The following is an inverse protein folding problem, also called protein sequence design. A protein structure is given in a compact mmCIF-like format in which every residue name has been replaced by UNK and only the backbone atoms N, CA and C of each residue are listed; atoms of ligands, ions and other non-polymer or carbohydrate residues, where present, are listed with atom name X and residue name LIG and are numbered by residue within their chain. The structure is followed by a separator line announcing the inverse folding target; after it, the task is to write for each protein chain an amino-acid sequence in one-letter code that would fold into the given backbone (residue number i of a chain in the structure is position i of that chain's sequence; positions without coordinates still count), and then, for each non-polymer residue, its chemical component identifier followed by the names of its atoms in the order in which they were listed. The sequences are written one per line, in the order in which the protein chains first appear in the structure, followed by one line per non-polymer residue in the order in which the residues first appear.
data_IF_602601192703
#
_entry.id   IF_602601192703
#
_cell.length_a   1.000
_cell.length_b   1.000
_cell.length_c   1.000
_cell.angle_alpha   90.00
_cell.angle_beta   90.00
_cell.angle_gamma   90.00
#
_symmetry.space_group_name_H-M   'P 1'
#
loop_
_entity.id
_entity.type
_entity.pdbx_description
1 polymer ?
#
# COMPACT_ATOMS: atom_id res chain seq x y z
N UNK A 1 -9.93 -14.41 10.52
CA UNK A 1 -8.70 -14.93 9.08
C UNK A 1 -8.47 -13.43 8.71
N UNK A 2 -7.01 -12.91 9.50
CA UNK A 2 -6.57 -11.92 9.25
C UNK A 2 -4.94 -12.21 9.25
N UNK A 3 -3.92 -13.47 9.04
CA UNK A 3 -2.76 -13.01 8.66
C UNK A 3 -2.65 -12.33 8.07
N UNK A 4 -2.33 -12.97 6.71
CA UNK A 4 -2.32 -12.11 5.52
C UNK A 4 -2.52 -10.52 5.26
N UNK A 5 -3.23 -10.07 5.90
CA UNK A 5 -3.23 -8.71 5.86
C UNK A 5 -2.57 -7.85 6.54
N UNK A 6 -1.90 -8.28 7.78
CA UNK A 6 -0.97 -7.44 8.45
C UNK A 6 0.22 -7.17 8.39
N UNK A 7 0.58 -8.70 7.46
CA UNK A 7 2.14 -8.58 6.48
C UNK A 7 1.64 -7.59 5.43
N UNK A 8 0.72 -7.56 4.53
CA UNK A 8 0.17 -7.03 2.87
C UNK A 8 0.17 -5.12 3.92
N UNK A 9 -0.23 -5.25 5.07
CA UNK A 9 0.04 -3.77 5.71
C UNK A 9 1.40 -2.89 5.84
N UNK A 10 2.11 -4.11 6.42
CA UNK A 10 3.74 -3.84 6.48
C UNK A 10 4.63 -3.74 5.57
N UNK A 11 4.20 -4.44 4.53
CA UNK A 11 4.92 -4.57 3.09
C UNK A 11 4.28 -3.25 2.14
N UNK A 12 3.32 -2.82 2.37
CA UNK A 12 2.85 -1.51 1.49
C UNK A 12 3.42 -0.36 2.56
N UNK A 13 3.44 -0.39 3.90
CA UNK A 13 4.48 0.59 4.94
C UNK A 13 5.37 0.68 4.38
N UNK A 14 6.55 -0.50 4.10
CA UNK A 14 7.81 -0.37 3.67
C UNK A 14 8.29 0.25 2.12
N UNK A 15 7.28 -0.34 1.53
CA UNK A 15 7.11 0.72 -0.01
C UNK A 15 6.61 2.08 0.25
N UNK A 16 5.66 2.22 0.66
CA UNK A 16 5.81 4.06 0.89
C UNK A 16 6.84 4.39 1.18
N UNK A 17 7.41 3.97 2.44
CA UNK A 17 8.64 4.59 3.03
C UNK A 17 9.96 5.02 1.83
N UNK A 18 9.85 3.66 1.07
CA UNK A 18 10.82 3.71 0.47
C UNK A 18 10.87 4.69 -0.84
N UNK A 19 9.06 4.81 -1.38
CA UNK A 19 8.87 5.80 -2.24
C UNK A 19 8.93 7.00 -2.06
N UNK A 20 8.80 7.53 -0.23
CA UNK A 20 9.31 8.59 0.21
C UNK A 20 10.12 9.06 0.01
N UNK A 21 11.47 8.59 0.45
CA UNK A 21 12.53 8.73 0.18
C UNK A 21 13.04 8.92 -0.83
N UNK A 22 12.85 7.70 -2.02
CA UNK A 22 13.39 7.91 -3.34
C UNK A 22 12.72 9.28 -3.80
N UNK A 23 11.40 9.78 -3.68
CA UNK A 23 10.84 10.93 -4.19
C UNK A 23 11.45 12.41 -3.05
N UNK A 24 12.51 12.01 -1.94
CA UNK A 24 13.45 13.28 -1.41
C UNK A 24 11.99 14.15 -0.66
N UNK A 25 10.58 13.33 -0.67
CA UNK A 25 9.70 13.68 0.21
C UNK A 25 9.73 13.49 1.82
N UNK A 26 9.29 14.59 2.74
CA UNK A 26 9.06 14.00 4.13
C UNK A 26 8.15 12.82 4.41
N UNK A 27 8.60 12.19 5.34
CA UNK A 27 8.07 11.19 5.66
C UNK A 27 6.35 11.24 6.16
N UNK A 28 5.61 10.67 6.24
CA UNK A 28 4.11 11.03 7.32
C UNK A 28 4.62 10.43 8.10
N UNK A 29 4.07 11.08 9.18
CA UNK A 29 3.70 10.46 10.49
C UNK A 29 3.12 8.51 10.27
N UNK A 30 3.91 8.07 11.85
CA UNK A 30 3.72 6.23 11.70
C UNK A 30 1.97 5.94 11.51
N UNK A 31 1.40 6.79 12.46
CA UNK A 31 -0.34 6.45 12.24
C UNK A 31 -0.70 6.80 10.73
N UNK A 32 -0.23 7.36 9.86
CA UNK A 32 -0.56 7.85 8.67
C UNK A 32 -0.34 7.27 7.77
N UNK A 33 0.65 6.62 7.72
CA UNK A 33 1.73 5.82 6.89
C UNK A 33 0.73 4.64 7.04
N UNK A 34 0.22 4.14 8.58
CA UNK A 34 -0.61 2.53 8.81
C UNK A 34 -2.14 3.06 8.30
N UNK A 35 -2.69 3.70 8.15
CA UNK A 35 -3.80 4.67 7.99
C UNK A 35 -3.65 4.15 6.02
N UNK A 36 -2.89 4.91 5.64
CA UNK A 36 -2.79 4.74 4.40
C UNK A 36 -2.39 3.35 3.60
N UNK A 37 -1.49 2.58 4.84
CA UNK A 37 -1.21 1.06 4.41
C UNK A 37 -2.43 0.08 3.81
N UNK A 38 -3.78 0.59 5.20
CA UNK A 38 -4.67 -0.16 5.68
C UNK A 38 -5.68 0.25 4.05
N UNK A 39 -5.99 1.53 3.80
CA UNK A 39 -6.60 1.97 2.48
C UNK A 39 -5.86 1.10 1.18
N UNK A 40 -4.87 1.48 1.04
CA UNK A 40 -4.35 0.75 0.01
C UNK A 40 -4.77 -1.02 -0.37
N UNK A 41 -4.06 -1.57 1.39
CA UNK A 41 -4.59 -3.22 1.00
C UNK A 41 -5.98 -3.16 0.82
N UNK A 42 -7.01 -2.92 1.64
CA UNK A 42 -8.86 -2.77 1.71
C UNK A 42 -8.86 -2.21 -0.11
N UNK A 43 -8.19 -0.92 -0.96
CA UNK A 43 -8.32 -1.39 -2.10
C UNK A 43 -8.11 -2.23 -3.57
N UNK A 44 -6.98 -2.42 -2.72
CA UNK A 44 -6.22 -3.69 -3.59
C UNK A 44 -7.09 -5.03 -3.09
N UNK A 45 -7.58 -5.30 -2.14
CA UNK A 45 -8.55 -6.79 -2.23
C UNK A 45 -9.84 -6.42 -2.81
N UNK A 46 -10.09 -5.06 -2.90
CA UNK A 46 -11.45 -5.27 -3.47
C UNK A 46 -11.38 -4.96 -5.15
N UNK A 47 -10.65 -4.64 -5.79
CA UNK A 47 -9.82 -4.90 -7.14
C UNK A 47 -9.73 -6.26 -7.31
N UNK A 48 -8.70 -6.64 -6.81
CA UNK A 48 -8.69 -8.08 -6.10
C UNK A 48 -10.08 -9.39 -6.96
N UNK A 49 -10.49 -8.79 -6.02
CA UNK A 49 -12.07 -9.38 -6.01
C UNK A 49 -12.49 -9.09 -7.10
N UNK A 50 -12.51 -8.10 -8.02
CA UNK A 50 -13.65 -7.34 -9.38
C UNK A 50 -12.86 -8.27 -10.22
N UNK A 51 -11.32 -7.93 -10.48
CA UNK A 51 -10.65 -7.82 -11.37
C UNK A 51 -10.00 -9.43 -11.57
N UNK A 52 -9.95 -10.30 -10.60
CA UNK A 52 -9.26 -11.30 -10.63
C UNK A 52 -7.48 -11.31 -10.16
N UNK A 53 -7.44 -10.30 -10.08
CA UNK A 53 -5.90 -9.89 -10.20
C UNK A 53 -5.39 -10.16 -8.65
N UNK A 54 -3.44 -10.53 -8.57
CA UNK A 54 -3.04 -10.41 -7.65
C UNK A 54 -2.75 -9.76 -7.09
N UNK A 55 -3.30 -9.43 -4.98
CA UNK A 55 -3.03 -7.88 -4.34
C UNK A 55 -1.75 -7.14 -4.80
N UNK A 56 -0.78 -8.14 -4.51
CA UNK A 56 0.75 -7.17 -4.78
C UNK A 56 0.39 -6.56 -6.01
N UNK A 57 0.22 -7.41 -7.11
CA UNK A 57 0.34 -6.14 -8.08
C UNK A 57 -0.85 -4.74 -8.22
N UNK A 58 -1.73 -4.89 -7.72
CA UNK A 58 -2.46 -3.52 -7.55
C UNK A 58 -2.23 -2.82 -6.62
N UNK A 59 -1.34 -3.66 -5.40
CA UNK A 59 -0.71 -2.25 -4.51
C UNK A 59 -0.01 -1.85 -5.44
N UNK A 60 1.26 -2.21 -6.18
CA UNK A 60 2.20 -1.36 -7.12
C UNK A 60 1.37 -0.68 -8.10
N UNK A 61 0.79 -0.70 -8.61
CA UNK A 61 -0.11 0.03 -9.37
C UNK A 61 -0.40 1.47 -8.68
N UNK A 62 -1.52 1.00 -7.57
CA UNK A 62 -1.74 2.21 -6.49
C UNK A 62 -0.91 2.95 -5.86
N UNK A 63 0.64 2.76 -5.53
CA UNK A 63 1.62 3.10 -4.90
C UNK A 63 2.14 4.05 -6.23
N UNK A 64 2.63 3.64 -7.56
CA UNK A 64 2.97 4.28 -8.47
C UNK A 64 2.10 5.22 -8.90
N UNK A 65 0.47 5.03 -8.56
CA UNK A 65 -0.23 5.88 -9.31
C UNK A 65 -0.60 7.81 -8.73
N UNK A 66 0.17 6.73 -7.26
CA UNK A 66 0.23 8.36 -6.75
C UNK A 66 1.85 9.26 -6.89
N UNK A 67 1.92 8.98 -7.97
CA UNK A 67 2.45 10.05 -8.86
C UNK A 67 1.68 11.49 -9.12
N UNK A 68 1.03 12.26 -8.07
CA UNK A 68 0.55 13.53 -8.75
C UNK A 68 1.86 14.51 -8.22
#
# INVERSE_FOLDING_TARGET
MGFFRKQEEQMVIRLLVWRYKKANLQLPDASRLSEMATTLVDEAHRIARKRGKKVWSILKELVDDLKT
#
